data_IF_610819130528
#
_entry.id   IF_610819130528
#
_cell.length_a   1.000
_cell.length_b   1.000
_cell.length_c   1.000
_cell.angle_alpha   90.00
_cell.angle_beta   90.00
_cell.angle_gamma   90.00
#
_symmetry.space_group_name_H-M   'P 1'
#
loop_
_entity.id
_entity.type
_entity.pdbx_description
1 polymer ?
#
# COMPACT_ATOMS: atom_id res chain seq x y z
N UNK A 1 9.60 -10.01 -9.20
CA UNK A 1 9.88 -8.87 -7.90
C UNK A 1 11.30 -8.40 -8.09
N UNK A 2 11.52 -7.28 -8.72
CA UNK A 2 12.75 -6.14 -8.75
C UNK A 2 12.98 -4.93 -9.00
N UNK A 3 14.20 -4.69 -8.79
CA UNK A 3 14.16 -2.75 -8.91
C UNK A 3 14.65 -2.70 -10.57
N UNK A 4 15.14 -1.90 -11.03
CA UNK A 4 15.37 -1.65 -12.66
C UNK A 4 15.19 -3.08 -13.62
N UNK A 5 13.85 -2.89 -13.70
CA UNK A 5 13.50 -4.22 -14.43
C UNK A 5 14.03 -4.21 -15.88
N UNK A 6 14.36 -5.14 -16.58
CA UNK A 6 15.10 -5.56 -17.88
C UNK A 6 14.43 -5.29 -19.14
N UNK A 7 13.10 -6.10 -18.59
CA UNK A 7 12.59 -6.07 -19.35
C UNK A 7 10.74 -4.81 -18.99
N UNK A 8 10.99 -3.79 -19.68
CA UNK A 8 10.68 -2.67 -19.43
C UNK A 8 9.33 -2.44 -20.13
N UNK A 9 8.80 -3.70 -21.18
CA UNK A 9 7.84 -3.54 -21.89
C UNK A 9 6.48 -4.28 -21.21
N UNK A 10 6.99 -5.16 -20.05
CA UNK A 10 6.29 -6.12 -19.50
C UNK A 10 6.06 -5.49 -18.29
N UNK A 11 6.37 -4.32 -18.16
CA UNK A 11 5.70 -3.33 -16.68
C UNK A 11 4.93 -2.11 -17.31
N UNK A 12 3.68 -2.43 -16.39
CA UNK A 12 2.79 -0.90 -16.13
C UNK A 12 3.64 0.28 -16.50
N UNK A 13 2.81 1.24 -17.14
CA UNK A 13 3.38 2.50 -17.14
C UNK A 13 3.16 2.91 -16.01
N UNK A 14 4.11 3.83 -15.22
CA UNK A 14 4.55 3.92 -13.86
C UNK A 14 4.19 5.41 -14.25
N UNK A 15 4.14 6.59 -15.21
CA UNK A 15 3.51 7.76 -15.21
C UNK A 15 4.41 8.50 -16.46
N UNK A 16 4.56 9.83 -16.64
CA UNK A 16 4.92 10.18 -17.58
C UNK A 16 6.00 11.18 -16.69
N UNK A 17 7.53 11.57 -17.64
CA UNK A 17 8.77 11.95 -17.62
C UNK A 17 8.05 13.20 -17.73
N UNK A 18 8.73 14.46 -17.07
CA UNK A 18 8.81 15.80 -17.50
C UNK A 18 8.22 16.49 -19.01
N UNK A 19 9.04 15.70 -19.69
CA UNK A 19 9.44 15.99 -21.23
C UNK A 19 8.06 14.99 -22.02
N UNK A 20 7.45 14.47 -21.21
CA UNK A 20 5.86 14.01 -21.37
C UNK A 20 6.11 12.32 -22.14
N UNK A 21 7.29 12.04 -22.18
CA UNK A 21 7.70 10.14 -22.50
C UNK A 21 6.95 9.61 -21.32
N UNK A 22 5.76 8.77 -21.92
CA UNK A 22 6.02 7.70 -20.59
C UNK A 22 6.75 6.52 -20.81
N UNK A 23 6.69 6.87 -18.94
CA UNK A 23 7.69 5.36 -18.20
C UNK A 23 7.20 4.43 -18.06
N UNK A 24 8.32 3.02 -17.96
CA UNK A 24 7.75 2.03 -17.98
C UNK A 24 9.18 1.14 -17.40
N UNK A 25 9.04 1.02 -16.19
CA UNK A 25 10.08 0.16 -15.54
C UNK A 25 10.67 0.86 -14.92
N UNK A 26 10.64 2.13 -14.87
CA UNK A 26 11.44 3.82 -14.77
C UNK A 26 10.19 4.42 -13.34
N UNK A 27 11.43 5.42 -12.44
CA UNK A 27 10.87 6.42 -11.23
C UNK A 27 10.43 7.28 -12.22
N UNK A 28 9.25 8.03 -10.90
CA UNK A 28 8.55 8.83 -12.08
C UNK A 28 9.57 10.24 -11.39
N UNK A 29 10.30 10.33 -10.33
CA UNK A 29 10.56 11.53 -9.75
C UNK A 29 12.11 11.40 -10.18
N UNK A 30 12.75 12.65 -10.76
CA UNK A 30 14.46 12.70 -10.93
C UNK A 30 15.63 12.36 -9.41
N UNK A 31 14.85 12.98 -8.65
CA UNK A 31 15.97 12.65 -7.48
C UNK A 31 15.97 11.31 -7.51
N UNK A 32 14.97 10.07 -7.26
CA UNK A 32 15.18 8.95 -7.54
C UNK A 32 16.35 7.72 -8.51
N UNK A 33 16.44 8.80 -9.74
CA UNK A 33 16.71 8.38 -10.88
C UNK A 33 18.52 9.06 -10.26
N UNK A 34 18.64 9.63 -10.05
CA UNK A 34 20.21 10.58 -9.43
C UNK A 34 20.93 9.26 -8.63
N UNK A 35 19.58 8.88 -7.49
CA UNK A 35 20.07 7.57 -6.49
C UNK A 35 20.48 6.33 -7.21
N UNK A 36 20.24 6.01 -8.49
CA UNK A 36 20.78 4.40 -8.66
C UNK A 36 19.40 4.07 -9.07
N UNK A 37 18.25 4.74 -8.44
CA UNK A 37 16.76 3.69 -9.06
C UNK A 37 16.51 2.76 -8.24
N UNK A 38 17.37 2.59 -7.13
CA UNK A 38 16.96 1.71 -6.10
C UNK A 38 16.81 2.10 -4.67
N UNK A 39 15.68 2.21 -4.10
CA UNK A 39 14.82 3.12 -3.37
C UNK A 39 14.38 1.72 -1.98
N UNK A 40 14.56 2.33 -0.93
CA UNK A 40 14.22 0.85 -0.20
C UNK A 40 12.78 1.33 0.16
N UNK A 41 11.98 2.71 -0.59
CA UNK A 41 10.68 3.33 -0.24
C UNK A 41 10.14 3.67 -1.73
N UNK A 42 10.66 3.03 -2.87
CA UNK A 42 10.06 3.04 -3.80
C UNK A 42 11.02 2.57 -5.09
N UNK A 43 10.56 1.93 -5.98
CA UNK A 43 10.99 1.68 -7.01
C UNK A 43 10.78 -0.34 -7.37
N UNK A 44 9.96 -0.84 -6.59
CA UNK A 44 10.06 -1.92 -6.22
C UNK A 44 9.09 -2.14 -7.71
N UNK A 45 9.19 -3.39 -8.98
CA UNK A 45 8.68 -3.70 -9.52
C UNK A 45 8.14 -4.84 -9.06
N UNK A 46 6.75 -5.09 -9.21
CA UNK A 46 6.61 -6.73 -8.91
C UNK A 46 5.18 -7.52 -9.71
N UNK A 47 4.98 -8.33 -9.26
CA UNK A 47 3.07 -9.26 -10.01
C UNK A 47 2.72 -8.80 -7.94
N UNK A 48 0.67 -8.93 -9.10
CA UNK A 48 0.11 -9.34 -8.17
C UNK A 48 0.36 -10.56 -6.73
N UNK A 49 0.73 -11.54 -7.54
CA UNK A 49 1.13 -12.78 -6.94
C UNK A 49 2.02 -12.87 -6.19
N UNK A 50 3.24 -12.62 -6.76
CA UNK A 50 4.59 -12.10 -5.93
C UNK A 50 4.30 -11.30 -4.28
N UNK A 51 3.00 -10.27 -4.79
CA UNK A 51 3.11 -9.64 -3.19
C UNK A 51 1.73 -10.54 -2.75
N UNK A 52 1.06 -11.30 -3.04
CA UNK A 52 0.29 -12.20 -2.52
C UNK A 52 1.27 -13.09 -1.19
N UNK A 53 1.99 -13.40 -2.09
CA UNK A 53 3.18 -14.50 -1.19
C UNK A 53 3.88 -13.97 -0.35
N UNK A 54 3.95 -12.97 -0.23
CA UNK A 54 4.86 -11.89 0.02
C UNK A 54 3.94 -11.69 1.87
N UNK A 55 2.44 -11.57 1.21
CA UNK A 55 1.35 -10.98 2.40
C UNK A 55 1.07 -11.80 3.08
N UNK A 56 1.22 -13.45 2.78
CA UNK A 56 0.82 -15.00 3.42
C UNK A 56 1.84 -14.87 3.86
N UNK A 57 3.36 -14.64 3.84
CA UNK A 57 4.22 -14.74 4.54
C UNK A 57 4.09 -13.90 6.38
N UNK A 58 3.67 -13.09 5.73
CA UNK A 58 3.58 -11.91 6.86
C UNK A 58 2.48 -12.50 8.03
N UNK A 59 1.00 -12.78 6.84
CA UNK A 59 -0.38 -13.25 7.89
C UNK A 59 0.29 -14.48 8.69
N UNK A 60 1.16 -15.04 8.45
CA UNK A 60 1.78 -16.18 8.70
C UNK A 60 2.73 -16.49 9.69
N UNK A 61 2.68 -15.05 9.95
CA UNK A 61 4.30 -14.77 11.04
C UNK A 61 5.43 -15.68 10.64
N UNK A 62 5.36 -14.72 9.34
CA UNK A 62 7.36 -15.30 9.07
C UNK A 62 7.44 -16.21 8.54
N UNK A 63 6.30 -17.34 7.71
CA UNK A 63 6.48 -18.30 7.36
C UNK A 63 5.81 -18.78 6.25
N UNK A 64 6.27 -19.11 4.94
CA UNK A 64 5.25 -19.18 3.98
C UNK A 64 5.97 -20.64 3.10
N UNK A 65 5.15 -21.62 2.85
CA UNK A 65 5.38 -23.05 2.52
C UNK A 65 6.23 -24.05 3.61
N UNK A 66 5.79 -23.56 4.37
CA UNK A 66 6.57 -24.29 5.76
C UNK A 66 7.87 -24.18 6.47
N UNK A 67 8.66 -23.31 5.71
CA UNK A 67 9.82 -22.50 5.54
C UNK A 67 9.91 -21.30 6.44
N UNK A 68 10.50 -20.67 7.07
CA UNK A 68 10.66 -20.14 8.38
C UNK A 68 11.73 -18.61 7.60
N UNK A 69 10.99 -17.81 6.72
CA UNK A 69 11.71 -16.38 6.00
C UNK A 69 12.00 -15.17 7.12
N UNK A 70 11.17 -14.85 8.46
CA UNK A 70 10.88 -14.01 9.30
C UNK A 70 11.28 -14.49 10.87
N UNK A 71 11.41 -14.12 11.43
CA UNK A 71 11.58 -14.30 12.64
C UNK A 71 10.00 -13.93 13.20
N UNK A 72 9.24 -14.88 14.09
CA UNK A 72 7.86 -14.56 14.62
C UNK A 72 7.54 -13.34 15.39
N UNK A 73 8.73 -12.79 15.90
CA UNK A 73 9.32 -11.73 16.40
C UNK A 73 9.14 -10.30 15.87
N UNK A 74 9.89 -10.55 14.95
CA UNK A 74 9.95 -9.80 13.52
C UNK A 74 8.84 -9.35 13.29
N UNK A 75 7.80 -10.02 12.63
CA UNK A 75 6.84 -9.83 12.60
C UNK A 75 5.70 -9.29 13.19
N UNK A 76 5.53 -10.05 14.40
CA UNK A 76 4.68 -9.07 15.51
C UNK A 76 5.39 -7.64 15.59
N UNK A 77 6.68 -7.97 15.77
CA UNK A 77 7.30 -6.03 15.83
C UNK A 77 6.55 -5.38 14.75
N UNK A 78 6.92 -5.99 13.48
CA UNK A 78 6.46 -5.31 12.03
C UNK A 78 4.91 -4.77 12.06
N UNK A 79 4.07 -5.65 12.02
CA UNK A 79 2.26 -5.63 12.16
C UNK A 79 1.86 -5.27 13.38
N UNK A 80 2.14 -5.23 14.68
CA UNK A 80 1.64 -4.95 15.89
C UNK A 80 1.84 -3.67 16.63
N UNK A 81 1.11 -2.63 17.58
CA UNK A 81 1.29 -1.85 18.15
C UNK A 81 1.36 -0.63 17.12
N UNK A 82 0.61 0.43 17.95
CA UNK A 82 1.34 2.14 17.10
C UNK A 82 2.51 2.45 17.34
N UNK A 83 3.59 2.78 16.43
CA UNK A 83 4.75 3.06 16.59
C UNK A 83 5.25 4.51 17.22
N UNK A 84 3.99 5.20 16.60
CA UNK A 84 4.03 6.80 16.54
C UNK A 84 3.55 6.81 17.10
N UNK A 85 3.08 6.35 18.27
CA UNK A 85 1.50 7.21 19.36
C UNK A 85 2.10 8.35 20.08
N UNK A 86 2.85 8.50 20.24
CA UNK A 86 3.31 10.05 20.88
C UNK A 86 3.20 11.07 19.77
N UNK A 87 3.19 10.81 18.70
CA UNK A 87 2.92 12.11 17.66
C UNK A 87 1.70 11.75 16.40
N UNK A 88 1.09 10.46 16.32
CA UNK A 88 -0.03 10.58 15.43
C UNK A 88 -1.37 11.19 15.94
N UNK A 89 -1.96 11.89 15.26
CA UNK A 89 -3.08 12.53 15.31
C UNK A 89 -4.68 12.14 15.03
N UNK A 90 -5.85 11.94 15.46
CA UNK A 90 -6.96 11.31 15.03
C UNK A 90 -7.05 12.10 13.53
N UNK A 91 -7.39 11.20 12.85
CA UNK A 91 -7.22 11.76 10.99
C UNK A 91 -8.76 12.07 11.12
N UNK A 92 -9.10 13.28 10.36
CA UNK A 92 -10.18 14.07 10.37
C UNK A 92 -10.07 14.19 8.50
N UNK A 93 -9.15 13.56 7.94
CA UNK A 93 -9.51 13.41 6.43
C UNK A 93 -8.74 12.15 5.95
N UNK A 94 -8.55 12.10 4.76
CA UNK A 94 -7.58 10.77 4.12
C UNK A 94 -5.87 11.25 3.92
N UNK A 95 -5.91 12.43 3.49
CA UNK A 95 -4.09 13.31 3.96
C UNK A 95 -3.75 13.37 4.84
N UNK A 96 -4.66 13.93 5.88
CA UNK A 96 -4.29 13.93 7.36
C UNK A 96 -3.98 12.27 7.97
N UNK A 97 -4.88 11.24 7.71
CA UNK A 97 -4.60 9.59 7.66
C UNK A 97 -3.07 9.68 7.13
N UNK A 98 -2.46 9.67 5.93
CA UNK A 98 -1.16 9.83 5.34
C UNK A 98 -0.04 10.28 5.92
N UNK A 99 -0.16 11.68 6.18
CA UNK A 99 0.64 12.18 7.32
C UNK A 99 1.13 12.35 8.13
N UNK A 100 -0.67 12.04 9.26
CA UNK A 100 -0.31 11.62 10.73
C UNK A 100 -1.37 10.58 11.55
N UNK A 101 -1.50 10.04 10.86
CA UNK A 101 -2.36 8.71 11.06
C UNK A 101 -1.67 7.37 11.50
N UNK A 102 -2.34 6.79 11.97
CA UNK A 102 -1.58 5.25 13.01
C UNK A 102 -0.72 4.53 12.13
N UNK A 103 0.18 4.49 12.64
CA UNK A 103 1.27 3.60 11.93
C UNK A 103 1.60 2.50 12.67
N UNK A 104 2.42 1.35 12.38
CA UNK A 104 3.50 0.43 12.58
C UNK A 104 4.68 0.72 12.15
N UNK A 105 5.81 -0.02 12.13
CA UNK A 105 6.80 -0.19 11.45
C UNK A 105 6.61 -0.50 10.30
N UNK A 106 6.45 -0.09 9.05
CA UNK A 106 6.42 -0.43 7.65
C UNK A 106 5.22 -0.18 7.04
N UNK A 107 3.90 -0.39 8.22
CA UNK A 107 2.65 -0.56 7.72
C UNK A 107 1.69 1.18 8.19
N UNK A 108 0.89 1.11 7.32
CA UNK A 108 -0.86 2.21 8.07
C UNK A 108 -1.58 1.01 8.65
N UNK A 109 -2.22 1.63 9.54
CA UNK A 109 -3.20 0.99 11.07
C UNK A 109 -4.71 1.18 10.28
N UNK A 110 -5.33 0.24 9.93
CA UNK A 110 -7.05 0.56 10.47
C UNK A 110 -7.35 1.68 10.93
N UNK A 111 -7.95 2.45 10.60
CA UNK A 111 -8.35 4.05 11.50
C UNK A 111 -9.45 4.20 10.38
N UNK A 112 -10.91 3.58 10.24
CA UNK A 112 -12.21 4.28 9.95
C UNK A 112 -12.80 5.81 10.90
N UNK A 113 -13.18 6.38 9.93
CA UNK A 113 -13.34 6.29 8.72
C UNK A 113 -12.55 7.58 7.87
N UNK A 114 -11.29 7.43 8.42
CA UNK A 114 -10.37 8.14 7.59
C UNK A 114 -9.21 7.30 7.01
N UNK A 115 -9.07 6.14 7.12
CA UNK A 115 -7.95 4.69 6.61
C UNK A 115 -8.46 4.23 5.37
N UNK A 116 -7.81 4.81 4.55
CA UNK A 116 -8.19 3.75 2.96
C UNK A 116 -8.54 2.41 2.55
N UNK A 117 -8.58 2.10 4.04
CA UNK A 117 -8.97 0.70 3.81
C UNK A 117 -10.54 0.23 3.88
N UNK A 118 -11.18 1.30 4.00
CA UNK A 118 -12.49 0.84 4.01
C UNK A 118 -13.16 0.97 6.03
N UNK A 119 -14.17 0.95 5.98
CA UNK A 119 -15.15 1.03 7.12
C UNK A 119 -15.34 -0.45 7.93
N UNK A 120 -14.70 -1.52 7.33
CA UNK A 120 -15.74 -3.18 7.77
C UNK A 120 -14.12 -3.97 7.84
N UNK A 121 -12.79 -3.14 7.78
CA UNK A 121 -11.64 -3.87 8.28
C UNK A 121 -11.50 -3.51 10.01
N UNK A 122 -11.18 -4.91 10.31
CA UNK A 122 -10.23 -5.17 11.44
C UNK A 122 -9.72 -4.26 12.19
N UNK A 123 -9.18 -3.58 13.37
CA UNK A 123 -9.01 -2.33 14.23
C UNK A 123 -7.24 -3.10 13.74
N UNK A 124 -6.64 -4.48 13.58
CA UNK A 124 -5.57 -5.14 13.27
C UNK A 124 -5.21 -4.97 12.10
N UNK A 125 -5.90 -4.42 10.82
CA UNK A 125 -5.80 -4.84 9.78
C UNK A 125 -4.25 -3.51 9.22
N UNK A 126 -3.54 -3.75 8.71
CA UNK A 126 -2.32 -2.70 8.41
C UNK A 126 -2.71 -3.06 6.70
N UNK A 127 -1.39 -2.04 6.34
CA UNK A 127 -0.98 -1.81 4.34
C UNK A 127 -0.54 -1.21 4.41
N UNK A 128 -0.43 -1.01 3.06
CA UNK A 128 0.22 -0.31 2.32
C UNK A 128 -0.32 0.61 0.81
N UNK A 129 -0.58 2.09 0.93
CA UNK A 129 -0.94 2.51 -0.33
C UNK A 129 0.39 2.89 -1.09
N UNK A 130 0.53 2.69 -1.97
CA UNK A 130 1.83 3.53 -3.54
C UNK A 130 1.24 4.64 -4.20
N UNK A 131 2.20 5.31 -4.56
CA UNK A 131 1.63 6.42 -5.15
C UNK A 131 1.42 6.17 -6.64
N UNK A 132 1.40 5.15 -7.43
CA UNK A 132 0.94 4.50 -8.55
C UNK A 132 -0.55 4.07 -8.23
N UNK A 133 -0.75 4.08 -7.17
CA UNK A 133 -2.88 3.77 -7.40
C UNK A 133 -2.69 1.81 -7.11
N UNK A 134 -1.51 1.66 -6.45
CA UNK A 134 -0.93 0.31 -5.85
C UNK A 134 -1.86 0.31 -4.19
N UNK A 135 -1.95 -0.53 -4.27
CA UNK A 135 -2.44 -1.09 -2.75
C UNK A 135 -2.50 -2.17 -1.63
N UNK A 136 -2.04 -2.73 -0.70
CA UNK A 136 -1.80 -3.81 0.43
C UNK A 136 -3.05 -4.07 1.50
N UNK A 137 -3.04 -4.95 1.60
CA UNK A 137 -4.37 -5.22 3.11
C UNK A 137 -3.69 -6.45 3.57
N UNK A 138 -3.96 -6.52 4.40
CA UNK A 138 -3.31 -8.18 5.45
C UNK A 138 -4.26 -7.77 6.48
N UNK A 139 -5.17 -8.37 6.58
CA UNK A 139 -6.27 -8.37 8.03
C UNK A 139 -6.08 -9.64 8.70
N UNK A 140 -5.50 -9.65 9.86
CA UNK A 140 -5.25 -10.91 10.36
C UNK A 140 -6.37 -11.29 11.21
N UNK A 141 -7.14 -10.74 11.18
CA UNK A 141 -8.60 -11.26 12.23
C UNK A 141 -9.27 -12.02 11.23
N UNK A 142 -9.53 -11.52 9.84
CA UNK A 142 -9.98 -12.11 8.99
C UNK A 142 -9.46 -13.06 8.54
N UNK A 143 -8.51 -13.17 8.33
CA UNK A 143 -7.26 -14.22 7.48
C UNK A 143 -7.19 -13.87 6.05
N UNK A 144 -7.55 -12.53 5.68
CA UNK A 144 -7.53 -11.57 4.79
C UNK A 144 -6.63 -11.01 4.24
N UNK A 145 -6.35 -11.41 2.84
CA UNK A 145 -5.19 -10.40 1.97
C UNK A 145 -6.05 -9.76 0.45
N UNK A 146 -5.81 -8.48 0.72
CA UNK A 146 -6.01 -7.93 -0.45
C UNK A 146 -5.04 -7.26 -1.48
N UNK A 147 -4.35 -7.56 -2.52
CA UNK A 147 -3.81 -7.09 -3.28
C UNK A 147 -4.46 -6.33 -4.31
N UNK A 148 -3.96 -5.23 -4.68
CA UNK A 148 -5.05 -4.33 -5.95
C UNK A 148 -3.70 -3.57 -6.52
N UNK A 149 -3.31 -4.07 -7.57
CA UNK A 149 -2.34 -3.03 -8.42
C UNK A 149 -3.12 -2.59 -9.71
N UNK A 150 -2.76 -0.90 -9.58
CA UNK A 150 -3.20 -0.42 -10.38
C UNK A 150 -2.37 0.64 -10.45
N UNK A 151 -2.32 1.35 -12.26
CA UNK A 151 -1.13 2.19 -12.65
C UNK A 151 -1.69 3.89 -12.84
N UNK A 152 -2.87 3.97 -11.92
CA UNK A 152 -3.56 4.71 -12.14
C UNK A 152 -2.30 6.40 -12.54
N UNK A 153 -1.66 6.82 -11.07
CA UNK A 153 -0.77 7.26 -11.03
C UNK A 153 -0.86 8.23 -9.73
N UNK A 154 0.05 9.75 -9.76
CA UNK A 154 0.03 10.26 -8.57
C UNK A 154 -1.19 11.35 -8.83
N UNK A 155 -1.87 11.33 -7.26
CA UNK A 155 -2.53 12.39 -7.61
C UNK A 155 -2.24 13.72 -8.80
N UNK A 156 -3.56 14.35 -9.07
CA UNK A 156 -3.28 15.31 -9.99
C UNK A 156 -2.53 16.02 -9.91
N UNK A 157 -1.42 16.69 -10.43
CA UNK A 157 -0.44 17.80 -10.12
C UNK A 157 -0.66 19.21 -9.88
N UNK A 158 -2.11 19.38 -10.87
CA UNK A 158 -3.69 20.85 -10.65
C UNK A 158 -4.05 21.01 -9.68
N UNK A 159 -3.93 19.93 -9.30
CA UNK A 159 -4.72 20.08 -7.53
C UNK A 159 -3.93 19.69 -6.05
N UNK A 160 -3.87 20.61 -5.32
CA UNK A 160 -3.19 20.86 -3.77
C UNK A 160 -4.08 20.21 -2.84
N UNK A 161 -3.32 20.12 -1.46
CA UNK A 161 -3.48 19.02 -0.65
C UNK A 161 -5.04 17.83 -1.07
N UNK A 162 -6.17 18.46 0.10
CA UNK A 162 -7.32 17.50 -0.01
C UNK A 162 -7.65 17.49 -0.97
N UNK A 163 -8.04 18.37 -1.81
CA UNK A 163 -8.66 17.52 -3.21
C UNK A 163 -8.15 16.98 -4.30
N UNK A 164 -6.58 17.20 -4.60
CA UNK A 164 -6.03 16.30 -5.07
C UNK A 164 -6.27 14.69 -4.82
N UNK A 165 -5.62 14.55 -3.50
CA UNK A 165 -6.13 13.05 -2.50
C UNK A 165 -7.12 12.85 -2.53
N UNK A 166 -8.12 13.14 -2.34
CA UNK A 166 -9.57 13.09 -2.09
C UNK A 166 -10.18 12.43 -3.93
N UNK A 167 -10.12 13.32 -4.86
CA UNK A 167 -10.00 12.69 -6.16
C UNK A 167 -9.34 11.76 -6.47
N UNK A 168 -7.93 11.47 -6.31
CA UNK A 168 -7.03 10.20 -6.24
C UNK A 168 -7.80 8.86 -5.41
N UNK A 169 -8.37 9.22 -4.62
CA UNK A 169 -8.91 8.27 -3.62
C UNK A 169 -10.08 7.53 -4.00
N UNK A 170 -11.31 8.39 -4.35
CA UNK A 170 -12.45 8.48 -5.34
C UNK A 170 -12.36 7.37 -6.49
N UNK A 171 -10.98 7.77 -7.26
CA UNK A 171 -10.73 7.24 -8.55
C UNK A 171 -10.46 6.15 -8.98
N UNK A 172 -9.60 5.67 -7.72
CA UNK A 172 -8.85 3.87 -7.48
C UNK A 172 -10.27 3.42 -6.76
N UNK A 173 -10.88 3.96 -6.03
CA UNK A 173 -12.20 3.19 -5.24
C UNK A 173 -11.55 2.35 -4.67
N UNK A 174 -10.41 2.23 -3.89
CA UNK A 174 -9.53 0.89 -3.04
C UNK A 174 -11.10 1.18 -2.07
N UNK A 175 -11.38 1.75 -1.49
CA UNK A 175 -12.29 1.52 0.07
C UNK A 175 -13.76 0.95 -0.33
N UNK A 176 -14.22 1.11 -1.63
CA UNK A 176 -15.01 0.44 -2.20
C UNK A 176 -15.13 -1.33 -2.58
N UNK A 177 -13.67 -1.17 -3.36
CA UNK A 177 -13.35 -2.71 -2.74
C UNK A 177 -13.53 -3.24 -2.15
N UNK A 178 -12.12 -3.08 -1.12
CA UNK A 178 -12.55 -3.81 0.50
C UNK A 178 -13.99 -3.55 1.42
N UNK A 179 -15.15 -3.04 1.38
CA UNK A 179 -16.36 -2.62 1.70
C UNK A 179 -16.81 -3.93 0.99
N UNK A 180 -16.84 -4.40 -0.43
CA UNK A 180 -17.87 -4.83 -1.09
C UNK A 180 -17.29 -6.47 -0.78
N UNK A 181 -15.68 -6.65 -0.73
CA UNK A 181 -14.90 -8.35 -0.55
C UNK A 181 -15.49 -8.12 1.47
N UNK A 182 -15.28 -7.32 2.56
CA UNK A 182 -15.34 -7.62 3.71
C UNK A 182 -17.17 -7.57 3.92
N UNK A 183 -17.55 -6.96 2.84
CA UNK A 183 -19.14 -7.12 2.86
C UNK A 183 -19.74 -8.46 3.03
N UNK A 184 -19.40 -8.86 2.04
CA UNK A 184 -19.28 -10.35 2.13
C UNK A 184 -18.77 -11.25 2.72
N UNK A 185 -17.76 -11.02 3.14
CA UNK A 185 -17.34 -11.98 4.16
C UNK A 185 -18.13 -12.14 5.55
N UNK A 186 -18.51 -10.82 5.86
CA UNK A 186 -18.53 -10.64 7.21
C UNK A 186 -20.79 -10.87 7.34
N UNK A 187 -21.25 -10.94 6.32
CA UNK A 187 -22.66 -11.06 5.70
C UNK A 187 -22.61 -13.13 6.37
N UNK A 188 -21.75 -13.78 5.78
CA UNK A 188 -21.63 -15.16 5.68
C UNK A 188 -21.32 -15.94 6.93
N UNK A 189 -20.72 -14.81 7.95
CA UNK A 189 -20.44 -15.25 9.37
C UNK A 189 -21.15 -15.20 9.73
#
# INVERSE_FOLDING_TARGET
TMFNPQDKENCAATGKSDNGRLLRGELTQDLEHYLGGVLGSDGLFSTAKDMFVFSQMILNKGIYQGQRILGEITVNKMTEGVTNSGVYESPSSYLHYILSGPKTWFWEYASSPHSFFGDLVSKKAIGKMGGAGTFLLIDPEYDLIIVYLTNYGQPERTLEGEEGWNKFQKDINVMGLCNIVLGNIIMIS
#
